data_IF_829503076977
#
_entry.id   IF_829503076977
#
_cell.length_a   1.000
_cell.length_b   1.000
_cell.length_c   1.000
_cell.angle_alpha   90.00
_cell.angle_beta   90.00
_cell.angle_gamma   90.00
#
_symmetry.space_group_name_H-M   'P 1'
#
loop_
_entity.id
_entity.type
_entity.pdbx_description
1 polymer ?
#
# COMPACT_ATOMS: atom_id res chain seq x y z
N UNK A 1 9.96 24.08 -16.19
CA UNK A 1 8.85 24.70 -16.32
C UNK A 1 7.75 24.30 -15.84
N UNK A 2 6.68 25.81 -15.55
CA UNK A 2 5.61 25.47 -14.19
C UNK A 2 4.95 24.50 -15.04
N UNK A 3 4.42 24.74 -16.33
CA UNK A 3 3.33 24.23 -17.11
C UNK A 3 3.64 22.42 -17.03
N UNK A 4 4.71 21.54 -17.14
CA UNK A 4 4.85 20.29 -17.09
C UNK A 4 4.58 19.88 -15.72
N UNK A 5 5.02 20.78 -14.74
CA UNK A 5 4.82 20.25 -13.07
C UNK A 5 3.69 19.94 -12.96
N UNK A 6 2.88 20.95 -13.60
CA UNK A 6 1.14 20.72 -13.01
C UNK A 6 0.79 19.73 -13.65
N UNK A 7 1.02 19.24 -15.13
CA UNK A 7 0.46 18.49 -16.06
C UNK A 7 0.86 16.85 -15.16
N UNK A 8 1.91 16.75 -14.48
CA UNK A 8 2.93 15.82 -13.99
C UNK A 8 1.90 15.40 -12.60
N UNK A 9 1.53 17.04 -12.14
CA UNK A 9 0.69 16.60 -10.47
C UNK A 9 -0.51 16.02 -10.91
N UNK A 10 -1.34 16.49 -11.66
CA UNK A 10 -2.30 16.39 -12.51
C UNK A 10 -2.32 14.70 -12.89
N UNK A 11 -1.98 14.43 -13.47
CA UNK A 11 -2.09 12.89 -14.30
C UNK A 11 -1.78 12.19 -12.56
N UNK A 12 -0.38 12.22 -12.14
CA UNK A 12 -0.05 11.18 -10.95
C UNK A 12 -1.56 11.01 -10.02
N UNK A 13 -2.38 12.42 -9.54
CA UNK A 13 -3.67 12.39 -8.87
C UNK A 13 -4.56 11.74 -9.86
N UNK A 14 -4.66 11.39 -10.99
CA UNK A 14 -5.87 11.04 -12.06
C UNK A 14 -5.41 9.43 -11.91
N UNK A 15 -4.10 9.30 -11.41
CA UNK A 15 -3.52 7.97 -11.40
C UNK A 15 -4.01 7.19 -10.12
N UNK A 16 -3.59 7.82 -9.24
CA UNK A 16 -3.72 7.57 -7.60
C UNK A 16 -5.50 7.04 -7.34
N UNK A 17 -6.30 8.46 -8.25
CA UNK A 17 -7.70 7.96 -7.93
C UNK A 17 -8.28 6.85 -8.49
N UNK A 18 -7.78 6.51 -10.20
CA UNK A 18 -8.25 5.50 -10.48
C UNK A 18 -7.90 4.32 -9.83
N UNK A 19 -6.35 3.66 -9.44
CA UNK A 19 -5.78 3.10 -9.49
C UNK A 19 -6.84 2.63 -7.57
N UNK A 20 -6.51 3.60 -6.58
CA UNK A 20 -7.35 3.96 -5.11
C UNK A 20 -9.23 3.16 -5.83
N UNK A 21 -9.36 3.99 -6.34
CA UNK A 21 -10.86 3.03 -6.92
C UNK A 21 -10.89 2.10 -7.06
N UNK A 22 -10.15 1.18 -8.08
CA UNK A 22 -9.95 0.04 -8.44
C UNK A 22 -9.69 -0.89 -7.12
N UNK A 23 -9.33 -0.50 -6.98
CA UNK A 23 -8.09 -1.48 -5.45
C UNK A 23 -9.58 -1.42 -4.27
N UNK A 24 -10.47 0.30 -3.92
CA UNK A 24 -11.04 -0.35 -2.84
C UNK A 24 -12.04 -1.25 -3.58
N UNK A 25 -12.74 -1.68 -5.00
CA UNK A 25 -13.47 -1.95 -5.56
C UNK A 25 -13.53 -3.71 -5.56
N UNK A 26 -11.92 -3.69 -5.90
CA UNK A 26 -11.98 -5.01 -5.66
C UNK A 26 -11.95 -5.51 -4.16
N UNK A 27 -11.24 -5.07 -3.12
CA UNK A 27 -11.23 -5.19 -1.44
C UNK A 27 -12.79 -5.45 -1.23
N UNK A 28 -13.57 -4.45 -1.51
CA UNK A 28 -15.40 -4.74 -1.17
C UNK A 28 -15.84 -5.64 -2.18
N UNK A 29 -15.33 -6.47 -3.06
CA UNK A 29 -15.90 -7.42 -3.66
C UNK A 29 -15.52 -8.54 -2.94
N UNK A 30 -14.36 -9.22 -2.36
CA UNK A 30 -13.70 -10.14 -2.09
C UNK A 30 -13.44 -9.60 -0.43
N UNK A 31 -14.42 -8.70 0.34
CA UNK A 31 -14.09 -8.50 2.06
C UNK A 31 -13.84 -9.89 2.73
N UNK A 32 -14.10 -11.01 2.05
CA UNK A 32 -14.08 -12.01 2.91
C UNK A 32 -12.77 -12.66 2.95
N UNK A 33 -12.04 -12.35 1.80
CA UNK A 33 -10.85 -13.04 1.75
C UNK A 33 -10.10 -12.26 2.02
N UNK A 34 -10.15 -11.04 1.92
CA UNK A 34 -9.30 -9.88 2.80
C UNK A 34 -8.67 -10.26 4.27
N UNK A 35 -10.18 -10.43 4.70
CA UNK A 35 -10.60 -10.28 6.08
C UNK A 35 -9.40 -11.63 6.77
N UNK A 36 -9.86 -12.56 5.90
CA UNK A 36 -8.88 -14.11 6.58
C UNK A 36 -7.58 -13.77 6.10
N UNK A 37 -7.55 -13.66 4.97
CA UNK A 37 -5.86 -13.02 4.81
C UNK A 37 -5.24 -11.83 5.82
N UNK A 38 -5.91 -11.19 5.87
CA UNK A 38 -5.29 -10.23 7.19
C UNK A 38 -5.28 -10.77 8.52
N UNK A 39 -6.19 -11.39 9.14
CA UNK A 39 -6.24 -12.34 10.19
C UNK A 39 -5.19 -13.39 10.28
N UNK A 40 -5.19 -14.05 9.04
CA UNK A 40 -3.75 -15.08 9.08
C UNK A 40 -2.38 -14.24 8.99
N UNK A 41 -2.27 -13.33 8.55
CA UNK A 41 -0.88 -12.74 7.96
C UNK A 41 -0.47 -12.14 9.70
N UNK A 42 -1.89 -11.74 10.28
CA UNK A 42 -1.65 -10.85 12.34
C UNK A 42 -1.70 -12.02 12.99
N UNK A 43 -2.38 -13.01 13.10
CA UNK A 43 -1.28 -14.84 13.38
C UNK A 43 -0.08 -15.11 13.28
N UNK A 44 0.49 -15.16 12.26
CA UNK A 44 1.77 -15.45 11.67
C UNK A 44 2.59 -14.14 12.67
N UNK A 45 2.30 -13.29 12.47
CA UNK A 45 3.40 -12.19 12.94
C UNK A 45 3.32 -12.00 14.23
N UNK A 46 2.09 -12.27 15.07
CA UNK A 46 2.26 -12.94 16.89
C UNK A 46 2.73 -13.59 16.84
N UNK A 47 2.54 -14.57 16.43
CA UNK A 47 2.00 -15.91 16.65
C UNK A 47 3.93 -16.86 16.24
N UNK A 48 3.97 -15.98 15.43
CA UNK A 48 5.68 -17.23 14.76
C UNK A 48 6.67 -16.00 14.85
N UNK A 49 6.47 -14.64 14.49
CA UNK A 49 7.56 -13.76 14.61
C UNK A 49 7.41 -12.72 16.46
N UNK A 50 6.41 -13.49 17.02
CA UNK A 50 6.97 -13.23 18.73
C UNK A 50 6.52 -11.82 18.89
N UNK A 51 6.06 -11.08 17.89
CA UNK A 51 6.11 -9.29 18.24
C UNK A 51 5.22 -8.99 19.08
N UNK A 52 4.95 -8.20 20.01
CA UNK A 52 4.61 -7.74 21.55
C UNK A 52 3.33 -6.69 20.94
N UNK A 53 2.34 -6.94 19.77
CA UNK A 53 1.99 -6.19 18.68
C UNK A 53 0.51 -7.01 19.23
N UNK A 54 -0.98 -6.38 19.73
CA UNK A 54 -2.34 -6.56 19.76
C UNK A 54 -3.10 -7.11 17.99
N UNK A 55 -3.54 -7.55 18.29
CA UNK A 55 -4.27 -8.33 16.28
C UNK A 55 -4.74 -6.80 16.23
N UNK A 56 -5.60 -6.07 16.66
CA UNK A 56 -5.97 -4.50 16.30
C UNK A 56 -4.83 -4.12 15.82
N UNK A 57 -3.62 -3.88 16.40
CA UNK A 57 -2.46 -2.92 16.15
C UNK A 57 -2.03 -3.64 15.11
N UNK A 58 -1.71 -5.22 14.80
CA UNK A 58 -1.36 -5.72 13.48
C UNK A 58 -1.88 -4.71 12.38
N UNK A 59 -3.80 -5.22 12.26
CA UNK A 59 -4.30 -4.79 11.75
C UNK A 59 -4.16 -3.39 10.84
N UNK A 60 -3.71 -2.66 11.33
CA UNK A 60 -3.46 -1.86 10.79
C UNK A 60 -2.13 -1.22 10.48
N UNK A 61 -1.21 -1.56 11.11
CA UNK A 61 0.58 -1.11 10.94
C UNK A 61 0.86 -2.24 9.66
N UNK A 62 0.04 -3.67 9.57
CA UNK A 62 0.71 -4.62 8.39
C UNK A 62 0.23 -3.82 6.86
N UNK A 63 -0.67 -3.03 6.50
CA UNK A 63 -1.21 -2.94 5.70
C UNK A 63 -1.01 -1.30 5.13
N UNK A 64 -0.37 -0.43 6.61
CA UNK A 64 0.07 0.74 6.46
C UNK A 64 2.00 0.26 6.06
N UNK A 65 2.04 -0.40 6.83
CA UNK A 65 3.70 -1.15 6.48
C UNK A 65 3.99 -1.55 5.31
N UNK A 66 2.61 -1.82 4.37
CA UNK A 66 2.57 -2.80 2.68
C UNK A 66 2.96 -1.50 1.96
N UNK A 67 1.60 -0.88 2.28
CA UNK A 67 1.80 0.68 1.26
C UNK A 67 2.70 1.31 1.57
N UNK A 68 3.58 1.30 2.80
CA UNK A 68 4.60 2.35 2.94
C UNK A 68 6.13 1.63 2.22
N UNK A 69 6.10 0.24 1.94
CA UNK A 69 6.86 -0.33 1.33
C UNK A 69 6.79 -0.58 -0.42
N UNK A 70 5.98 -0.66 -0.66
CA UNK A 70 5.40 -0.32 -2.17
C UNK A 70 5.63 1.27 -2.55
N UNK A 71 5.50 2.27 -1.85
CA UNK A 71 5.52 3.42 -2.15
C UNK A 71 7.51 3.40 -1.91
N UNK A 72 7.94 3.26 -0.91
CA UNK A 72 9.64 3.15 -0.84
C UNK A 72 10.25 2.51 -1.80
N UNK A 73 9.64 1.68 -2.33
CA UNK A 73 9.86 0.74 -3.64
C UNK A 73 10.17 1.58 -5.15
N UNK A 74 8.62 1.68 -5.18
CA UNK A 74 8.58 3.25 -6.48
C UNK A 74 9.37 4.05 -6.25
N UNK A 75 9.64 4.88 -4.92
CA UNK A 75 10.70 5.93 -5.07
C UNK A 75 12.25 5.77 -5.36
N UNK A 76 12.39 4.25 -4.97
CA UNK A 76 13.79 3.99 -4.95
C UNK A 76 13.67 3.66 -6.60
N UNK A 77 13.22 3.31 -7.27
CA UNK A 77 13.05 2.70 -8.73
C UNK A 77 13.20 3.63 -9.30
N UNK A 78 12.25 5.20 -9.41
CA UNK A 78 12.35 6.29 -10.12
C UNK A 78 13.29 6.46 -9.61
N UNK A 79 14.47 6.76 -8.36
CA UNK A 79 15.68 7.32 -8.15
C UNK A 79 16.69 6.61 -9.16
N UNK A 80 16.66 5.21 -8.87
CA UNK A 80 17.50 4.33 -10.45
C UNK A 80 17.40 4.51 -11.46
N UNK A 81 16.37 5.21 -12.07
CA UNK A 81 15.98 5.61 -13.41
C UNK A 81 16.48 7.05 -13.59
N UNK A 82 16.76 7.62 -12.68
CA UNK A 82 16.76 8.78 -13.45
C UNK A 82 18.64 9.14 -12.79
N UNK A 83 19.10 8.44 -12.38
CA UNK A 83 20.67 7.90 -11.93
C UNK A 83 21.47 7.45 -13.38
N UNK A 84 20.78 6.81 -14.31
CA UNK A 84 20.97 6.60 -15.37
C UNK A 84 20.42 7.34 -16.61
#
# INVERSE_FOLDING_TARGET
MPHIRGAIHGTAAMVTLIVGSVLTSTVREHVEVFAELSATTTRLLVDVAELPVSEEVAGIVVPVGVLMGVWVFAYELQRLSRAE
#
